data_IF_861752558828
#
_entry.id   IF_861752558828
#
_cell.length_a   1.000
_cell.length_b   1.000
_cell.length_c   1.000
_cell.angle_alpha   90.00
_cell.angle_beta   90.00
_cell.angle_gamma   90.00
#
_symmetry.space_group_name_H-M   'P 1'
#
loop_
_entity.id
_entity.type
_entity.pdbx_description
1 polymer ?
#
# COMPACT_ATOMS: atom_id res chain seq x y z
N UNK A 1 3.10 2.19 -20.31
CA UNK A 1 3.52 3.67 -19.55
C UNK A 1 4.86 4.38 -20.60
N UNK A 2 4.95 3.38 -22.04
CA UNK A 2 6.12 3.75 -22.83
C UNK A 2 7.32 2.95 -21.71
N UNK A 3 8.72 3.25 -22.21
CA UNK A 3 9.64 2.84 -21.94
C UNK A 3 9.99 3.90 -20.47
N UNK A 4 11.07 4.06 -19.64
CA UNK A 4 11.17 4.94 -18.67
C UNK A 4 11.53 6.04 -19.35
N UNK A 5 12.72 5.85 -20.35
CA UNK A 5 13.48 6.81 -21.28
C UNK A 5 12.34 8.17 -22.01
N UNK A 6 11.45 7.28 -22.66
CA UNK A 6 10.07 8.02 -23.57
C UNK A 6 9.48 8.54 -22.95
N UNK A 7 9.16 8.56 -21.34
CA UNK A 7 8.19 9.15 -20.84
C UNK A 7 8.61 9.49 -19.50
N UNK A 8 9.59 9.61 -19.14
CA UNK A 8 10.14 9.92 -17.57
C UNK A 8 8.88 10.91 -16.76
N UNK A 9 8.35 12.01 -17.45
CA UNK A 9 7.29 12.69 -16.43
C UNK A 9 6.13 11.95 -16.23
N UNK A 10 5.82 10.72 -17.50
CA UNK A 10 4.68 10.03 -16.78
C UNK A 10 4.67 9.02 -15.56
N UNK A 11 5.63 8.47 -15.34
CA UNK A 11 6.60 7.69 -14.56
C UNK A 11 6.75 8.77 -13.29
N UNK A 12 7.15 9.82 -13.10
CA UNK A 12 7.71 10.31 -12.05
C UNK A 12 6.30 11.10 -11.34
N UNK A 13 5.22 11.70 -12.38
CA UNK A 13 3.45 11.87 -11.92
C UNK A 13 3.07 11.10 -11.03
N UNK A 14 3.16 9.57 -11.67
CA UNK A 14 2.68 8.47 -11.13
C UNK A 14 3.20 7.83 -10.02
N UNK A 15 3.99 8.41 -9.56
CA UNK A 15 4.71 7.90 -8.65
C UNK A 15 4.37 8.04 -7.17
N UNK A 16 4.20 6.87 -6.41
CA UNK A 16 3.52 7.03 -5.09
C UNK A 16 4.58 7.47 -3.79
N UNK A 17 5.92 7.48 -4.67
CA UNK A 17 7.23 7.48 -2.84
C UNK A 17 7.33 8.95 -3.44
N UNK A 18 6.40 10.31 -3.32
CA UNK A 18 7.32 11.35 -3.26
C UNK A 18 6.24 12.28 -1.55
N UNK A 19 7.25 12.97 -0.78
CA UNK A 19 6.74 13.45 0.32
C UNK A 19 5.64 14.00 -0.38
N UNK A 20 4.70 14.45 -1.17
CA UNK A 20 3.48 15.11 -1.31
C UNK A 20 2.17 14.27 -1.17
N UNK A 21 2.66 13.49 -2.00
CA UNK A 21 1.82 12.37 -1.87
C UNK A 21 1.65 11.40 -0.67
N UNK A 22 2.80 11.19 -0.13
CA UNK A 22 2.47 10.53 2.09
C UNK A 22 2.57 11.65 2.68
N UNK A 23 2.22 12.98 2.45
CA UNK A 23 1.49 14.25 3.44
C UNK A 23 0.10 14.09 3.14
N UNK A 24 -0.35 13.93 1.78
CA UNK A 24 -1.63 13.96 1.90
C UNK A 24 -2.58 12.77 2.47
N UNK A 25 -1.82 11.64 3.32
CA UNK A 25 -2.29 10.74 3.96
C UNK A 25 -2.55 11.20 5.07
N UNK A 26 -1.93 12.21 6.05
CA UNK A 26 -2.19 12.77 7.27
C UNK A 26 -3.39 12.69 8.07
N UNK A 27 -4.10 13.07 7.31
CA UNK A 27 -5.81 13.41 7.67
C UNK A 27 -7.09 12.48 7.02
N UNK A 28 -6.25 11.05 6.52
CA UNK A 28 -6.76 10.05 5.94
C UNK A 28 -6.65 8.42 6.72
N UNK A 29 -7.92 7.84 6.59
CA UNK A 29 -7.43 6.51 6.83
C UNK A 29 -7.33 5.88 5.92
N UNK A 30 -6.00 5.14 6.06
CA UNK A 30 -5.17 4.34 5.29
C UNK A 30 -5.15 3.30 6.08
N UNK A 31 -5.28 2.41 4.90
CA UNK A 31 -5.14 0.92 5.68
C UNK A 31 -4.35 -0.27 4.00
N UNK A 32 -2.75 0.15 4.27
CA UNK A 32 -2.08 -1.16 2.93
C UNK A 32 -2.34 -2.39 3.50
N UNK A 33 -2.96 -3.28 2.76
CA UNK A 33 -2.52 -4.85 2.82
C UNK A 33 -1.74 -5.81 1.69
N UNK A 34 -1.39 -6.35 1.76
CA UNK A 34 0.12 -7.09 1.25
C UNK A 34 0.10 -8.35 1.39
N UNK A 35 0.77 -9.16 0.11
CA UNK A 35 1.58 -10.85 0.53
C UNK A 35 2.60 -10.22 0.66
N UNK A 36 3.49 -11.11 1.43
CA UNK A 36 4.90 -11.27 1.36
C UNK A 36 5.57 -11.96 0.11
N UNK A 37 4.51 -12.98 -0.64
CA UNK A 37 5.35 -13.91 -1.64
C UNK A 37 4.45 -13.62 -2.77
N UNK A 38 4.18 -12.15 -2.99
CA UNK A 38 3.63 -11.45 -4.44
C UNK A 38 4.65 -11.61 -5.39
N UNK A 39 4.76 -12.22 -6.42
CA UNK A 39 5.80 -12.37 -7.51
C UNK A 39 5.85 -11.35 -8.69
N UNK A 40 4.46 -10.83 -8.59
CA UNK A 40 3.60 -10.22 -9.81
C UNK A 40 4.06 -8.43 -9.14
N UNK A 41 3.32 -8.31 -7.99
CA UNK A 41 3.72 -6.70 -7.58
C UNK A 41 4.83 -6.65 -5.98
N UNK A 42 5.63 -6.87 -6.46
CA UNK A 42 7.21 -7.38 -5.32
C UNK A 42 6.43 -6.81 -4.02
N UNK A 43 6.41 -7.22 -2.69
CA UNK A 43 6.22 -6.58 -1.39
C UNK A 43 6.77 -5.31 -0.87
N UNK A 44 8.10 -5.21 -1.37
CA UNK A 44 8.83 -3.85 -1.83
C UNK A 44 8.39 -2.74 -2.58
N UNK A 45 7.50 -2.65 -2.83
CA UNK A 45 6.70 -1.64 -2.86
C UNK A 45 5.62 -0.86 -1.82
N UNK A 46 4.85 -2.48 -0.96
CA UNK A 46 4.01 -2.17 0.10
C UNK A 46 5.36 -1.02 1.27
N UNK A 47 6.72 -2.10 1.11
CA UNK A 47 7.70 -1.62 2.17
C UNK A 47 8.16 -0.13 1.84
N UNK A 48 8.28 -0.09 0.59
CA UNK A 48 8.91 1.40 0.54
C UNK A 48 7.73 2.61 0.48
N UNK A 49 6.05 2.18 0.32
CA UNK A 49 5.34 3.62 0.98
C UNK A 49 5.32 3.62 2.53
N UNK A 50 5.13 2.44 3.44
CA UNK A 50 5.44 2.03 4.40
C UNK A 50 6.79 2.82 5.07
N UNK A 51 7.81 2.77 4.56
CA UNK A 51 9.16 3.59 5.00
C UNK A 51 8.58 4.76 4.97
N UNK A 52 8.27 5.36 3.76
CA UNK A 52 8.00 6.83 3.65
C UNK A 52 7.14 7.34 4.48
N UNK A 53 5.78 6.66 4.91
CA UNK A 53 4.82 7.03 5.67
C UNK A 53 5.51 7.49 7.09
N UNK A 54 6.39 6.72 7.70
CA UNK A 54 6.65 6.19 8.42
C UNK A 54 8.02 7.52 9.30
N UNK A 55 8.67 7.38 8.05
CA UNK A 55 9.86 8.95 8.39
C UNK A 55 8.77 10.32 8.21
N UNK A 56 7.68 10.59 7.40
CA UNK A 56 7.18 11.50 7.92
C UNK A 56 6.10 11.49 9.23
N UNK A 57 6.24 10.54 9.59
CA UNK A 57 5.23 10.37 11.21
C UNK A 57 3.82 10.88 10.67
N UNK A 58 3.44 10.03 9.42
CA UNK A 58 2.46 10.17 9.07
C UNK A 58 1.46 8.53 9.50
N UNK A 59 0.38 8.53 10.18
CA UNK A 59 0.09 6.98 10.57
C UNK A 59 -0.87 6.55 9.72
N UNK A 60 -0.90 5.29 9.94
CA UNK A 60 -1.61 4.20 9.23
C UNK A 60 -1.68 2.79 9.16
N UNK A 61 -3.19 2.14 8.96
CA UNK A 61 -3.03 0.89 9.29
C UNK A 61 -2.24 -0.35 8.22
N UNK A 62 -1.51 -1.40 8.48
CA UNK A 62 -0.82 -1.84 7.64
C UNK A 62 -0.97 -3.89 8.08
N UNK A 63 -1.06 -4.80 6.74
CA UNK A 63 -1.93 -5.72 7.33
C UNK A 63 -0.86 -6.89 6.42
N UNK A 64 0.60 -7.50 6.75
CA UNK A 64 0.78 -8.29 5.90
C UNK A 64 0.84 -9.83 5.97
N UNK A 65 0.52 -10.87 4.59
CA UNK A 65 -0.14 -11.86 4.74
C UNK A 65 1.46 -12.80 4.27
N UNK A 66 1.71 -13.22 5.15
CA UNK A 66 2.96 -14.48 4.79
C UNK A 66 2.40 -15.45 4.04
N UNK A 67 3.55 -16.08 3.38
CA UNK A 67 3.36 -16.99 2.22
C UNK A 67 2.07 -16.84 1.39
N UNK A 68 2.08 -15.85 1.56
CA UNK A 68 0.18 -15.34 0.06
C UNK A 68 1.10 -14.95 -0.86
N UNK A 69 0.51 -15.02 -2.32
CA UNK A 69 0.90 -14.32 -3.45
C UNK A 69 -0.37 -13.39 -3.47
N UNK A 70 -0.12 -12.79 -4.99
CA UNK A 70 -0.83 -11.22 -5.66
C UNK A 70 -2.76 -11.64 -5.82
N UNK A 71 -2.87 -12.87 -4.89
CA UNK A 71 -4.10 -13.48 -4.64
C UNK A 71 -4.95 -13.39 -3.54
N UNK A 72 -4.03 -13.15 -2.40
CA UNK A 72 -4.54 -13.89 -1.25
C UNK A 72 -5.36 -14.87 -0.92
N UNK A 73 -5.25 -15.74 -1.61
CA UNK A 73 -5.51 -17.16 -1.53
C UNK A 73 -6.49 -17.77 -0.15
N UNK A 74 -4.70 -18.04 0.53
CA UNK A 74 -5.48 -18.53 1.72
C UNK A 74 -5.99 -17.89 2.83
N UNK A 75 -6.03 -17.05 2.86
CA UNK A 75 -6.61 -15.78 3.80
C UNK A 75 -7.57 -14.70 3.50
N UNK A 76 -8.66 -15.33 2.55
CA UNK A 76 -9.95 -14.09 2.45
C UNK A 76 -10.42 -13.81 3.45
N UNK A 77 -10.78 -15.13 4.41
CA UNK A 77 -11.82 -15.03 5.33
C UNK A 77 -11.32 -14.14 6.14
N UNK A 78 -9.92 -13.81 6.83
CA UNK A 78 -9.46 -12.88 7.24
C UNK A 78 -9.03 -11.29 6.90
N UNK A 79 -8.90 -11.49 5.37
CA UNK A 79 -8.79 -10.34 4.64
C UNK A 79 -10.20 -9.95 4.62
N UNK A 80 -11.67 -10.53 4.41
CA UNK A 80 -12.60 -9.45 4.65
C UNK A 80 -12.77 -8.80 5.94
N UNK A 81 -12.90 -9.65 7.32
CA UNK A 81 -12.80 -9.80 8.59
C UNK A 81 -12.24 -8.37 8.76
N UNK A 82 -10.98 -8.32 8.41
CA UNK A 82 -10.00 -6.78 8.53
C UNK A 82 -10.60 -5.62 7.77
N UNK A 83 -10.78 -5.85 6.65
CA UNK A 83 -11.23 -4.78 5.80
C UNK A 83 -12.83 -4.50 6.87
N UNK A 84 -13.31 -5.32 7.00
CA UNK A 84 -14.96 -4.91 7.52
C UNK A 84 -14.59 -4.22 9.10
N UNK A 85 -13.64 -4.59 9.84
CA UNK A 85 -12.90 -3.87 11.05
C UNK A 85 -12.44 -2.41 10.52
N UNK A 86 -11.54 -2.47 9.76
CA UNK A 86 -10.99 -1.29 9.37
C UNK A 86 -12.56 -0.33 9.11
N UNK A 87 -13.44 -0.83 8.63
CA UNK A 87 -14.71 0.31 8.02
C UNK A 87 -15.19 0.83 8.81
N UNK A 88 -15.16 -0.37 9.42
CA UNK A 88 -16.33 0.19 11.06
C UNK A 88 -15.80 1.02 12.05
N UNK A 89 -14.49 0.82 12.21
CA UNK A 89 -14.06 1.94 12.85
C UNK A 89 -13.36 2.93 12.52
N UNK A 90 -13.45 3.31 11.09
CA UNK A 90 -13.26 4.74 10.60
C UNK A 90 -13.90 4.97 9.53
N UNK A 91 -15.01 4.36 9.39
CA UNK A 91 -16.42 5.24 8.73
C UNK A 91 -17.51 5.53 9.00
N UNK A 92 -17.80 4.75 10.32
CA UNK A 92 -19.28 5.33 11.00
C UNK A 92 -19.03 5.74 12.61
#
# INVERSE_FOLDING_TARGET
MDTPQNNVQGYLNSSLLTDEVVEAYRNKRYFLVHGTEDDNVHYQHAMLISRLLQRRDVYFHQMSYTDEDHGLGGVRPHLYHALEKFLKENMF
#
